data_IF_388778814549
#
_entry.id   IF_388778814549
#
_cell.length_a   1.000
_cell.length_b   1.000
_cell.length_c   1.000
_cell.angle_alpha   90.00
_cell.angle_beta   90.00
_cell.angle_gamma   90.00
#
_symmetry.space_group_name_H-M   'P 1'
#
loop_
_entity.id
_entity.type
_entity.pdbx_description
1 polymer ?
#
# COMPACT_ATOMS: atom_id res chain seq x y z
N UNK A 1 -8.61 -11.28 14.28
CA UNK A 1 -7.54 -10.02 14.49
C UNK A 1 -8.22 -9.03 14.36
N UNK A 2 -8.63 -8.23 14.74
CA UNK A 2 -8.92 -6.69 13.96
C UNK A 2 -7.76 -6.30 14.58
N UNK A 3 -7.52 -5.43 13.69
CA UNK A 3 -6.33 -4.20 13.84
C UNK A 3 -6.90 -3.30 13.97
N UNK A 4 -6.90 -2.70 15.10
CA UNK A 4 -7.59 -1.38 15.75
C UNK A 4 -6.85 -0.35 14.54
N UNK A 5 -8.23 0.08 13.55
CA UNK A 5 -7.92 1.58 13.56
C UNK A 5 -8.38 2.63 13.93
N UNK A 6 -7.12 3.08 15.07
CA UNK A 6 -7.69 4.36 15.76
C UNK A 6 -7.88 5.57 15.19
N UNK A 7 -9.04 6.17 15.03
CA UNK A 7 -9.43 7.34 14.81
C UNK A 7 -8.09 8.60 15.33
N UNK A 8 -7.60 8.90 14.44
CA UNK A 8 -6.27 9.93 14.66
C UNK A 8 -6.39 10.97 13.19
N UNK A 9 -6.47 12.16 13.04
CA UNK A 9 -6.27 12.61 11.48
C UNK A 9 -5.36 13.01 10.90
N UNK A 10 -4.16 11.75 11.16
CA UNK A 10 -2.92 12.23 10.84
C UNK A 10 -3.04 11.13 9.30
N UNK A 11 -2.62 11.82 8.20
CA UNK A 11 -2.28 11.39 6.96
C UNK A 11 -2.03 9.82 6.94
N UNK A 12 -2.38 8.36 6.46
CA UNK A 12 -1.68 7.59 6.48
C UNK A 12 -0.47 7.65 5.22
N UNK A 13 0.63 7.07 5.80
CA UNK A 13 2.02 6.76 5.44
C UNK A 13 1.83 5.75 4.17
N UNK A 14 2.79 6.00 3.34
CA UNK A 14 2.76 4.79 2.23
C UNK A 14 3.38 3.65 2.38
N UNK A 15 3.89 3.16 3.71
CA UNK A 15 4.44 1.67 4.30
C UNK A 15 3.11 1.39 4.80
N UNK A 16 2.52 1.72 5.78
CA UNK A 16 0.89 1.73 5.99
C UNK A 16 0.04 0.74 5.13
N UNK A 17 -0.10 2.29 4.29
CA UNK A 17 -0.99 1.60 3.26
C UNK A 17 -0.37 -0.15 2.72
N UNK A 18 0.81 -0.22 2.67
CA UNK A 18 1.62 -1.66 1.72
C UNK A 18 0.86 -2.54 2.91
N UNK A 19 1.61 -2.03 4.07
CA UNK A 19 0.79 -3.19 4.70
C UNK A 19 -0.24 -3.62 5.15
N UNK A 20 -0.75 -2.80 4.72
CA UNK A 20 -2.44 -3.28 4.87
C UNK A 20 -2.53 -3.67 3.75
N UNK A 21 -2.74 -3.23 2.52
CA UNK A 21 -2.67 -4.22 1.28
C UNK A 21 -2.39 -5.52 1.03
N UNK A 22 -0.68 -5.74 1.97
CA UNK A 22 -0.16 -7.27 1.99
C UNK A 22 -1.02 -7.79 3.31
N UNK A 23 -1.77 -7.10 4.03
CA UNK A 23 -2.25 -7.95 4.91
C UNK A 23 -3.80 -8.29 4.56
N UNK A 24 -4.28 -8.09 3.63
CA UNK A 24 -5.56 -7.79 3.30
C UNK A 24 -5.50 -8.82 2.23
N UNK A 25 -6.53 -10.06 2.63
CA UNK A 25 -6.75 -11.35 1.42
C UNK A 25 -7.16 -10.55 0.07
N UNK A 26 -8.47 -9.74 -0.08
CA UNK A 26 -8.05 -9.38 -1.30
C UNK A 26 -7.36 -8.59 -2.25
N UNK A 27 -6.44 -8.24 -1.95
CA UNK A 27 -5.34 -7.41 -2.14
C UNK A 27 -4.17 -8.21 -2.21
N UNK A 28 -4.05 -9.23 -1.84
CA UNK A 28 -3.55 -10.17 -2.18
C UNK A 28 -2.81 -10.21 -3.91
N UNK A 29 -3.54 -10.12 -4.66
CA UNK A 29 -3.08 -10.22 -6.32
C UNK A 29 -2.86 -8.88 -6.88
N UNK A 30 -2.88 -7.40 -5.97
CA UNK A 30 -2.00 -6.36 -6.17
C UNK A 30 -0.60 -6.70 -5.61
N UNK A 31 -0.43 -6.53 -4.77
CA UNK A 31 1.02 -7.20 -3.75
C UNK A 31 0.84 -8.20 -2.83
N UNK A 32 2.16 -8.62 -2.98
CA UNK A 32 2.64 -9.84 -2.41
C UNK A 32 4.22 -9.87 -1.46
N UNK A 33 4.14 -10.47 -0.39
CA UNK A 33 5.53 -10.72 0.04
C UNK A 33 6.16 -11.97 -0.83
N UNK A 34 7.65 -11.50 -1.26
CA UNK A 34 8.20 -12.43 -1.78
C UNK A 34 9.66 -13.50 -1.48
N UNK A 35 8.10 -13.85 -0.17
CA UNK A 35 8.89 -15.30 0.53
C UNK A 35 10.62 -14.85 1.05
N UNK A 36 11.45 -13.96 1.26
CA UNK A 36 12.26 -13.30 1.56
C UNK A 36 11.55 -12.33 2.38
N UNK A 37 12.02 -12.44 3.43
CA UNK A 37 11.69 -11.78 4.91
C UNK A 37 11.11 -9.72 4.66
N UNK A 38 11.82 -9.57 3.56
CA UNK A 38 11.97 -7.95 3.45
C UNK A 38 11.61 -7.18 2.06
N UNK A 39 11.23 -8.81 1.07
CA UNK A 39 10.77 -8.32 -0.36
C UNK A 39 9.59 -7.74 -0.48
N UNK A 40 8.47 -7.61 -1.50
CA UNK A 40 7.26 -6.95 -1.39
C UNK A 40 7.39 -7.20 -3.14
N UNK A 41 6.26 -7.67 -3.63
CA UNK A 41 5.79 -7.55 -5.20
C UNK A 41 4.87 -6.53 -5.43
N UNK A 42 5.25 -5.79 -6.32
CA UNK A 42 3.67 -5.39 -6.50
C UNK A 42 3.15 -5.78 -8.26
N UNK A 43 2.27 -6.62 -8.20
CA UNK A 43 1.80 -7.44 -9.57
C UNK A 43 1.01 -6.55 -9.83
N UNK A 44 -0.26 -5.42 -8.94
CA UNK A 44 -0.23 -4.42 -10.53
C UNK A 44 0.12 -3.26 -9.57
N UNK A 45 1.00 -2.74 -10.06
CA UNK A 45 1.62 -1.34 -9.50
C UNK A 45 0.94 -0.38 -9.82
N UNK A 46 0.08 -0.23 -10.53
CA UNK A 46 -0.84 1.07 -11.06
C UNK A 46 -1.99 1.40 -10.03
N UNK A 47 -2.35 0.02 -9.85
CA UNK A 47 -3.36 0.20 -8.56
C UNK A 47 -3.61 0.09 -7.62
N UNK A 48 -2.13 -0.47 -7.01
CA UNK A 48 -1.75 -0.09 -6.12
C UNK A 48 -1.64 1.61 -5.99
N UNK A 49 -1.15 1.94 -6.85
CA UNK A 49 -0.65 3.96 -7.24
C UNK A 49 -2.11 4.63 -7.12
N UNK A 50 -3.17 3.80 -7.61
CA UNK A 50 -4.50 4.02 -7.44
C UNK A 50 -5.25 4.45 -5.89
N UNK A 51 -4.70 3.02 -5.19
CA UNK A 51 -5.43 3.36 -3.72
C UNK A 51 -4.74 4.46 -3.18
N UNK A 52 -3.34 4.54 -3.46
CA UNK A 52 -2.41 5.15 -2.46
C UNK A 52 -3.20 7.05 -2.73
N UNK A 53 -3.19 7.39 -4.01
CA UNK A 53 -3.94 8.18 -4.44
C UNK A 53 -5.63 8.66 -3.78
N UNK A 54 -6.40 7.62 -3.93
CA UNK A 54 -7.31 7.88 -3.17
C UNK A 54 -6.68 7.92 -1.90
N UNK A 55 -6.28 7.62 -0.84
CA UNK A 55 -5.86 7.92 0.56
C UNK A 55 -5.14 9.39 0.56
N UNK A 56 -4.71 9.84 0.00
CA UNK A 56 -4.13 11.30 -0.24
C UNK A 56 -4.94 12.03 -0.23
N UNK A 57 -6.26 11.77 -1.41
CA UNK A 57 -7.28 12.74 -2.41
C UNK A 57 -6.61 13.48 -3.40
N UNK A 58 -5.43 13.03 -4.00
CA UNK A 58 -5.18 13.65 -5.19
C UNK A 58 -4.71 12.14 -5.86
N UNK A 59 -4.37 12.41 -7.14
CA UNK A 59 -4.22 11.13 -8.39
C UNK A 59 -3.08 11.01 -8.20
N UNK A 60 -2.77 9.42 -8.26
CA UNK A 60 -1.09 9.47 -8.16
C UNK A 60 -0.84 7.99 -9.13
N UNK A 61 0.58 7.81 -9.60
CA UNK A 61 1.13 7.05 -10.70
C UNK A 61 2.51 5.89 -9.62
N UNK A 62 2.24 4.73 -10.14
CA UNK A 62 3.91 4.04 -10.09
C UNK A 62 5.05 4.35 -9.40
N UNK A 63 5.60 5.65 -10.65
CA UNK A 63 6.90 6.26 -10.71
C UNK A 63 6.33 7.42 -9.81
N UNK A 64 5.79 7.77 -9.18
CA UNK A 64 5.58 8.69 -7.97
C UNK A 64 5.75 7.76 -6.39
N UNK A 65 5.01 6.93 -6.91
CA UNK A 65 5.07 6.07 -5.60
C UNK A 65 5.83 5.32 -5.50
N UNK A 66 7.01 4.81 -6.22
CA UNK A 66 7.85 4.49 -6.17
C UNK A 66 9.56 5.40 -5.66
N UNK A 67 9.05 6.43 -6.00
CA UNK A 67 10.17 7.65 -5.06
C UNK A 67 10.14 7.51 -3.31
N UNK A 68 8.78 7.06 -3.41
CA UNK A 68 8.80 7.27 -1.83
C UNK A 68 9.06 6.10 -1.12
N UNK A 69 9.25 5.05 -1.96
CA UNK A 69 9.73 3.71 -1.60
C UNK A 69 11.54 3.45 -1.31
N UNK A 70 11.85 4.43 -1.79
CA UNK A 70 13.37 4.91 -1.94
C UNK A 70 13.86 5.58 -0.59
#
# INVERSE_FOLDING_TARGET
MSVRDSRSGRPIQLWQLLLQLLTDNPCQHLISWTGDDRECKLSDPDEVARRWGIQKKKPDNYEKLSRGLR
#
